data_IF_223704888916
#
_entry.id   IF_223704888916
#
_cell.length_a   1.000
_cell.length_b   1.000
_cell.length_c   1.000
_cell.angle_alpha   90.00
_cell.angle_beta   90.00
_cell.angle_gamma   90.00
#
_symmetry.space_group_name_H-M   'P 1'
#
loop_
_entity.id
_entity.type
_entity.pdbx_description
1 polymer ?
#
# COMPACT_ATOMS: atom_id res chain seq x y z
N UNK A 1 12.37 -8.10 22.20
CA UNK A 1 13.35 -7.80 21.07
C UNK A 1 12.55 -7.45 20.02
N UNK A 2 12.74 -6.34 18.92
CA UNK A 2 11.79 -5.81 18.08
C UNK A 2 11.79 -6.78 16.69
N UNK A 3 11.15 -6.75 16.07
CA UNK A 3 11.76 -7.92 14.64
C UNK A 3 10.94 -6.92 13.69
N UNK A 4 11.70 -6.77 12.03
CA UNK A 4 11.75 -6.22 11.34
C UNK A 4 11.46 -6.82 9.78
N UNK A 5 10.26 -6.58 9.38
CA UNK A 5 9.54 -7.62 8.36
C UNK A 5 9.82 -6.98 7.22
N UNK A 6 11.05 -7.60 6.51
CA UNK A 6 11.77 -7.05 5.44
C UNK A 6 10.83 -7.57 3.51
N UNK A 7 10.58 -6.68 3.52
CA UNK A 7 9.84 -7.85 2.18
C UNK A 7 10.75 -8.00 0.73
N UNK A 8 10.26 -9.08 0.10
CA UNK A 8 11.34 -9.64 -0.80
C UNK A 8 10.74 -9.76 -2.14
N UNK A 9 11.73 -9.11 -3.28
CA UNK A 9 11.27 -9.11 -4.85
C UNK A 9 10.26 -7.49 -4.84
N UNK A 10 9.15 -7.92 -5.61
CA UNK A 10 8.66 -6.59 -6.04
C UNK A 10 7.10 -6.30 -4.70
N UNK A 11 7.62 -7.05 -3.67
CA UNK A 11 6.51 -6.75 -2.43
C UNK A 11 6.80 -5.88 -1.62
N UNK A 12 5.72 -5.13 -0.88
CA UNK A 12 6.01 -4.26 0.19
C UNK A 12 5.09 -4.43 1.21
N UNK A 13 5.49 -4.15 2.58
CA UNK A 13 4.75 -4.34 3.71
C UNK A 13 4.18 -2.77 3.84
N UNK A 14 3.16 -2.81 4.18
CA UNK A 14 1.85 -1.65 3.88
C UNK A 14 1.27 -2.10 6.01
N UNK A 15 1.02 -0.77 5.81
CA UNK A 15 0.05 -0.91 7.60
C UNK A 15 -0.86 -0.12 7.36
N UNK A 16 -1.73 -0.81 7.26
CA UNK A 16 -3.43 -0.51 7.11
C UNK A 16 -3.79 1.05 7.77
N UNK A 17 -4.22 2.29 7.05
CA UNK A 17 -4.74 3.67 8.02
C UNK A 17 -6.24 3.12 8.56
N UNK A 18 -6.68 3.57 9.23
CA UNK A 18 -7.93 3.42 10.25
C UNK A 18 -9.33 3.89 9.04
N UNK A 19 -9.69 3.42 8.92
CA UNK A 19 -10.79 3.73 7.77
C UNK A 19 -11.57 4.77 8.25
N UNK A 20 -12.03 4.98 9.19
CA UNK A 20 -13.08 6.18 10.20
C UNK A 20 -12.12 7.33 9.94
N UNK A 21 -10.53 7.83 10.20
CA UNK A 21 -9.62 8.51 9.73
C UNK A 21 -9.61 8.61 8.08
N UNK A 22 -9.10 7.79 7.19
CA UNK A 22 -9.63 8.24 6.02
C UNK A 22 -10.75 8.72 5.45
N UNK A 23 -11.97 8.00 5.96
CA UNK A 23 -13.29 8.96 5.46
C UNK A 23 -13.21 10.42 6.11
N UNK A 24 -12.62 10.47 7.03
CA UNK A 24 -12.84 11.86 7.73
C UNK A 24 -12.20 12.94 6.79
N UNK A 25 -10.79 12.44 6.28
CA UNK A 25 -9.75 13.07 5.44
C UNK A 25 -10.71 13.43 4.02
N UNK A 26 -11.80 12.69 3.50
CA UNK A 26 -12.58 13.24 2.47
C UNK A 26 -12.77 12.15 1.05
N UNK A 27 -11.56 10.95 1.62
CA UNK A 27 -11.38 9.97 1.03
C UNK A 27 -12.59 8.79 0.94
N UNK A 28 -13.24 9.26 0.23
CA UNK A 28 -14.64 8.11 0.22
C UNK A 28 -15.29 7.33 -0.73
N UNK A 29 -15.64 6.03 -0.43
CA UNK A 29 -15.79 4.82 -1.43
C UNK A 29 -17.12 5.75 -1.94
N UNK A 30 -17.53 5.29 -3.63
CA UNK A 30 -18.65 5.59 -3.66
C UNK A 30 -19.76 4.58 -3.40
N UNK A 31 -20.89 4.15 -2.86
CA UNK A 31 -21.43 3.76 -2.61
C UNK A 31 -22.54 2.69 -4.05
N UNK A 32 -23.27 1.47 -3.86
CA UNK A 32 -23.47 1.10 -4.29
C UNK A 32 -23.21 -0.19 -5.23
N UNK A 33 -21.71 -0.47 -4.66
CA UNK A 33 -20.95 -2.03 -5.44
C UNK A 33 -20.96 -3.26 -3.95
N UNK A 34 -21.54 -4.32 -4.47
CA UNK A 34 -21.07 -5.57 -3.61
C UNK A 34 -19.68 -5.84 -3.08
N UNK A 35 -18.86 -5.36 -3.54
CA UNK A 35 -17.19 -5.53 -3.37
C UNK A 35 -16.94 -4.92 -2.04
N UNK A 36 -16.09 -5.42 -1.37
CA UNK A 36 -15.66 -4.60 -0.05
C UNK A 36 -14.95 -3.05 -0.72
N UNK A 37 -14.92 -2.17 0.16
CA UNK A 37 -14.20 -1.09 -0.43
C UNK A 37 -12.82 -1.14 -0.93
N UNK A 38 -12.31 -0.71 -1.09
CA UNK A 38 -10.47 -0.22 -1.22
C UNK A 38 -10.45 -0.02 0.09
N UNK A 39 -8.84 -0.69 0.53
CA UNK A 39 -8.42 0.19 1.41
C UNK A 39 -7.26 0.72 1.47
N UNK A 40 -6.74 1.43 2.93
CA UNK A 40 -5.87 2.37 2.10
C UNK A 40 -4.51 2.09 3.34
N UNK A 41 -3.05 2.72 2.73
CA UNK A 41 -2.42 2.26 3.98
C UNK A 41 -0.90 3.10 4.01
N UNK A 42 -0.44 3.03 4.77
CA UNK A 42 0.91 3.61 4.47
C UNK A 42 2.13 2.45 4.26
N UNK A 43 3.26 2.58 3.09
CA UNK A 43 4.20 1.83 2.87
C UNK A 43 5.25 1.93 3.80
N UNK A 44 5.75 0.94 5.00
CA UNK A 44 6.59 0.68 5.69
C UNK A 44 7.93 0.11 5.15
N UNK A 45 7.94 -0.72 4.03
CA UNK A 45 9.17 -1.33 3.47
C UNK A 45 9.13 -1.71 2.25
N UNK A 46 9.69 -1.49 1.62
CA UNK A 46 9.82 -1.83 -0.48
C UNK A 46 10.89 -3.03 -0.57
N UNK A 47 10.51 -3.79 -1.11
CA UNK A 47 11.16 -5.12 -1.72
C UNK A 47 12.35 -4.24 -2.85
N UNK A 48 13.80 -4.77 -3.04
CA UNK A 48 14.85 -4.45 -4.21
C UNK A 48 13.88 -4.66 -5.32
N UNK A 49 12.68 -5.05 -5.92
CA UNK A 49 12.23 -5.40 -7.09
C UNK A 49 12.50 -6.81 -7.73
N UNK A 50 12.03 -6.82 -8.97
CA UNK A 50 12.65 -8.02 -9.43
C UNK A 50 14.13 -8.29 -10.33
N UNK A 51 14.29 -9.09 -10.19
CA UNK A 51 15.93 -9.38 -10.85
C UNK A 51 16.05 -8.67 -12.59
N UNK A 52 15.14 -8.85 -13.15
CA UNK A 52 14.62 -8.01 -14.53
C UNK A 52 14.79 -6.84 -14.80
N UNK A 53 14.26 -6.34 -13.64
CA UNK A 53 13.88 -4.83 -13.58
C UNK A 53 14.69 -3.94 -13.89
N UNK A 54 16.08 -4.32 -13.54
CA UNK A 54 17.70 -3.63 -13.57
C UNK A 54 17.21 -3.83 -14.77
N UNK A 55 17.50 -4.52 -15.86
CA UNK A 55 17.82 -4.95 -17.11
C UNK A 55 16.75 -3.96 -18.39
N UNK A 56 15.64 -3.60 -17.71
CA UNK A 56 15.04 -2.70 -18.18
C UNK A 56 15.04 -1.44 -17.71
N UNK A 57 15.87 -1.15 -16.78
CA UNK A 57 15.38 0.25 -16.53
C UNK A 57 14.32 0.34 -14.82
N UNK A 58 13.67 -0.68 -14.93
CA UNK A 58 12.41 -0.14 -13.94
C UNK A 58 13.03 -0.65 -12.56
N UNK A 59 12.37 0.18 -11.69
CA UNK A 59 12.65 0.64 -10.41
C UNK A 59 11.20 0.58 -9.81
N UNK A 60 11.46 0.05 -8.56
CA UNK A 60 10.09 -0.17 -7.26
C UNK A 60 9.23 1.23 -7.56
N UNK A 61 7.82 0.58 -7.84
CA UNK A 61 7.21 2.15 -8.23
C UNK A 61 6.92 2.88 -7.14
N UNK A 62 7.02 2.55 -5.50
CA UNK A 62 6.41 2.90 -4.25
C UNK A 62 8.19 2.77 -3.59
N UNK A 63 7.72 4.11 -2.67
CA UNK A 63 8.67 4.43 -1.79
C UNK A 63 8.12 4.04 -0.37
N UNK A 64 8.92 4.38 0.58
CA UNK A 64 8.60 3.82 2.12
C UNK A 64 7.95 5.51 2.65
N UNK A 65 6.83 5.73 2.78
CA UNK A 65 5.87 7.08 3.51
C UNK A 65 5.25 7.01 2.81
N UNK A 66 4.74 5.85 1.24
CA UNK A 66 3.54 6.59 0.08
C UNK A 66 2.44 6.17 1.16
N UNK A 67 1.37 6.84 0.55
CA UNK A 67 -0.05 6.63 0.73
C UNK A 67 -0.49 5.84 -0.12
N UNK A 68 -0.87 4.18 -0.19
CA UNK A 68 -1.36 3.54 -1.05
C UNK A 68 -2.66 3.19 -0.92
N UNK A 69 -3.56 3.04 -1.76
CA UNK A 69 -4.60 2.05 -2.08
C UNK A 69 -4.26 1.06 -2.58
N UNK A 70 -5.40 -0.35 -1.68
CA UNK A 70 -5.15 -1.49 -2.02
C UNK A 70 -6.61 -2.25 -1.88
N UNK A 71 -6.51 -3.59 -2.85
CA UNK A 71 -7.85 -3.75 -2.72
C UNK A 71 -8.17 -5.04 -1.20
N UNK A 72 -9.33 -4.86 -0.94
CA UNK A 72 -9.59 -6.25 0.40
C UNK A 72 -8.89 -7.07 0.17
N UNK A 73 -8.52 -7.92 -0.74
CA UNK A 73 -7.94 -9.24 -1.02
C UNK A 73 -6.69 -8.98 -1.19
N UNK A 74 -5.75 -8.33 -1.74
CA UNK A 74 -4.35 -8.14 -1.71
C UNK A 74 -3.76 -8.99 -0.62
N UNK A 75 -2.65 -9.34 -0.84
CA UNK A 75 -1.46 -9.77 -0.42
C UNK A 75 -2.11 -11.28 1.04
N UNK A 76 -1.37 -10.74 1.93
CA UNK A 76 -1.17 -11.76 3.02
C UNK A 76 -1.26 -10.37 4.43
N UNK A 77 -1.95 -11.03 5.25
CA UNK A 77 -1.73 -10.09 6.95
C UNK A 77 -1.05 -10.96 7.91
N UNK A 78 -0.09 -9.85 8.46
CA UNK A 78 0.93 -10.80 9.36
C UNK A 78 1.00 -9.90 10.39
N UNK A 79 1.29 -10.86 11.59
CA UNK A 79 1.26 -10.15 12.59
C UNK A 79 2.71 -9.98 12.84
N UNK A 80 3.48 -8.72 13.14
CA UNK A 80 4.84 -8.50 13.67
C UNK A 80 4.89 -7.80 14.95
N UNK A 81 4.94 -8.29 16.03
CA UNK A 81 5.35 -7.71 17.13
C UNK A 81 3.89 -7.18 18.04
N UNK A 82 2.90 -7.97 17.61
CA UNK A 82 1.65 -7.39 17.81
C UNK A 82 0.93 -6.18 17.00
N UNK A 83 1.60 -5.93 16.01
CA UNK A 83 1.08 -5.12 14.85
C UNK A 83 0.78 -5.94 13.70
N UNK A 84 -0.21 -5.80 12.98
CA UNK A 84 -0.49 -6.47 11.49
C UNK A 84 -0.73 -5.55 10.68
N UNK A 85 -0.02 -6.11 9.96
CA UNK A 85 0.92 -6.09 8.90
C UNK A 85 0.51 -6.35 7.51
N UNK A 86 0.08 -5.70 6.01
CA UNK A 86 -0.31 -6.07 4.69
C UNK A 86 0.98 -7.07 4.08
N UNK A 87 1.57 -7.65 3.80
CA UNK A 87 2.43 -7.86 2.81
C UNK A 87 1.78 -8.35 1.52
N UNK A 88 2.19 -7.61 0.07
CA UNK A 88 1.38 -7.75 -1.24
C UNK A 88 2.79 -7.44 -2.00
N UNK A 89 2.28 -8.40 -3.40
CA UNK A 89 3.36 -7.36 -4.59
C UNK A 89 2.69 -6.22 -4.92
N UNK A 90 3.51 -5.23 -5.28
CA UNK A 90 2.98 -3.72 -6.02
C UNK A 90 2.45 -3.81 -7.12
N UNK A 91 2.65 -4.69 -7.81
CA UNK A 91 1.50 -5.06 -8.70
C UNK A 91 -0.51 -5.71 -8.50
N UNK A 92 -0.19 -5.78 -7.08
CA UNK A 92 -1.90 -5.91 -6.75
C UNK A 92 -1.77 -4.46 -5.99
N UNK A 93 -1.52 -3.32 -5.53
CA UNK A 93 -2.01 -1.52 -5.45
C UNK A 93 -2.40 -1.14 -6.38
N UNK A 94 -3.33 -0.57 -5.95
CA UNK A 94 -4.51 0.26 -7.20
C UNK A 94 -3.79 1.65 -7.28
N UNK A 95 -3.19 2.18 -6.39
CA UNK A 95 -2.37 3.63 -6.72
C UNK A 95 -2.01 3.88 -5.63
N UNK A 96 -1.02 5.31 -5.76
CA UNK A 96 -0.82 6.07 -4.83
C UNK A 96 -1.45 7.22 -4.69
N UNK A 97 -1.74 7.36 -3.41
CA UNK A 97 -2.35 8.75 -3.10
C UNK A 97 -1.48 10.21 -2.80
N UNK A 98 -1.57 10.87 -3.71
CA UNK A 98 -0.60 11.86 -3.48
C UNK A 98 -1.47 13.16 -3.11
N UNK A 99 -0.66 14.39 -2.30
CA UNK A 99 -1.52 15.38 -2.01
C UNK A 99 -0.64 16.27 -3.46
N UNK A 100 -2.01 16.92 -3.89
CA UNK A 100 -1.84 18.00 -4.88
C UNK A 100 -1.85 19.54 -4.59
N UNK A 101 -1.17 20.37 -5.00
CA UNK A 101 -1.21 21.72 -4.53
C UNK A 101 -1.92 22.60 -5.46
N UNK A 102 -3.13 23.90 -5.60
CA UNK A 102 -3.55 24.11 -5.85
C UNK A 102 -4.60 23.80 -6.65
N UNK A 103 -5.62 24.59 -7.54
CA UNK A 103 -7.08 23.96 -7.78
C UNK A 103 -6.76 23.03 -9.08
N UNK A 104 -7.64 22.03 -8.70
CA UNK A 104 -7.96 21.13 -9.86
C UNK A 104 -9.02 21.69 -10.64
N UNK A 105 -8.53 21.00 -11.93
CA UNK A 105 -9.55 21.55 -13.06
C UNK A 105 -9.97 20.23 -13.88
#
# INVERSE_FOLDING_TARGET
>A
MRHELRPLFDRVVIKELDPDRVRRSGLVVPPGTDEPPPQHGIVLAVGPGLDWWDHVGVKMPVHRGDHVVFPASAGAWIEVDEERLLVCRVGELLGVLAETEGPQE
#
